data_IF_265637265058
#
_entry.id   IF_265637265058
#
_cell.length_a   1.000
_cell.length_b   1.000
_cell.length_c   1.000
_cell.angle_alpha   90.00
_cell.angle_beta   90.00
_cell.angle_gamma   90.00
#
_symmetry.space_group_name_H-M   'P 1'
#
loop_
_entity.id
_entity.type
_entity.pdbx_description
1 polymer ?
#
# COMPACT_ATOMS: atom_id res chain seq x y z
N UNK A 1 10.78 24.63 -19.87
CA UNK A 1 11.10 25.06 -17.88
C UNK A 1 10.49 23.89 -17.18
N UNK A 2 11.33 23.33 -16.23
CA UNK A 2 10.75 22.11 -15.11
C UNK A 2 10.02 23.14 -14.02
N UNK A 3 9.03 23.08 -14.20
CA UNK A 3 8.07 23.85 -13.00
C UNK A 3 8.57 23.42 -11.81
N UNK A 4 9.05 23.99 -10.82
CA UNK A 4 9.67 24.31 -9.61
C UNK A 4 9.11 23.01 -8.44
N UNK A 5 7.86 22.83 -8.85
CA UNK A 5 7.16 21.79 -8.24
C UNK A 5 7.78 20.26 -8.50
N UNK A 6 7.77 20.03 -9.31
CA UNK A 6 8.58 18.97 -9.44
C UNK A 6 9.87 18.64 -8.71
N UNK A 7 10.73 19.10 -8.36
CA UNK A 7 12.39 19.06 -7.75
C UNK A 7 11.74 19.01 -6.74
N UNK A 8 10.87 20.23 -6.10
CA UNK A 8 10.80 20.14 -3.91
C UNK A 8 9.75 18.71 -3.93
N UNK A 9 8.98 17.93 -4.85
CA UNK A 9 8.30 16.85 -4.43
C UNK A 9 9.56 15.33 -4.28
N UNK A 10 10.53 15.88 -4.85
CA UNK A 10 12.03 14.74 -4.97
C UNK A 10 12.54 14.75 -4.14
N UNK A 11 12.76 16.15 -3.13
CA UNK A 11 13.83 16.08 -1.80
C UNK A 11 12.28 15.98 -0.65
N UNK A 12 11.97 14.81 -0.99
CA UNK A 12 11.09 14.07 0.81
C UNK A 12 10.84 14.88 1.63
N UNK A 13 9.88 14.17 2.26
CA UNK A 13 9.15 14.41 3.38
C UNK A 13 10.15 14.80 5.13
N UNK A 14 11.78 14.45 5.00
CA UNK A 14 12.91 15.02 5.59
C UNK A 14 13.13 16.29 5.83
N UNK A 15 12.82 17.03 4.16
CA UNK A 15 13.53 17.98 4.11
C UNK A 15 12.66 19.36 4.67
N UNK A 16 11.32 19.25 4.58
CA UNK A 16 10.37 19.87 5.27
C UNK A 16 10.09 20.35 6.53
N UNK A 17 10.60 19.58 7.50
CA UNK A 17 11.40 20.67 8.74
C UNK A 17 12.04 21.33 8.96
N UNK A 18 13.08 20.81 7.82
CA UNK A 18 14.32 21.97 7.71
C UNK A 18 13.64 23.28 7.09
N UNK A 19 13.48 22.98 5.83
CA UNK A 19 12.85 24.52 5.39
C UNK A 19 11.74 24.95 6.35
N UNK A 20 10.90 24.80 6.68
CA UNK A 20 10.06 25.44 7.83
C UNK A 20 10.99 25.92 8.68
N UNK A 21 12.32 25.45 9.60
CA UNK A 21 12.80 26.16 10.32
C UNK A 21 13.33 27.63 9.67
N UNK A 22 13.93 27.25 8.47
CA UNK A 22 14.65 28.60 7.80
C UNK A 22 13.84 29.56 7.54
N UNK A 23 12.10 29.14 7.24
CA UNK A 23 11.05 30.18 7.22
C UNK A 23 10.71 30.96 8.23
N UNK A 24 10.95 29.99 9.09
CA UNK A 24 10.54 30.50 10.98
C UNK A 24 11.57 31.65 10.65
N UNK A 25 12.97 31.00 10.89
CA UNK A 25 14.02 32.35 10.86
C UNK A 25 13.91 33.64 10.18
N UNK A 26 13.94 32.96 8.70
CA UNK A 26 13.63 34.34 7.77
C UNK A 26 12.06 35.40 8.57
N UNK A 27 11.34 34.43 8.50
CA UNK A 27 9.94 35.39 9.20
C UNK A 27 10.69 36.01 10.86
N UNK A 28 11.62 35.37 11.73
CA UNK A 28 11.76 36.59 12.41
C UNK A 28 12.64 37.50 12.31
N UNK A 29 13.61 37.20 11.36
CA UNK A 29 14.57 38.53 11.25
C UNK A 29 14.28 39.35 9.99
N UNK A 30 13.39 39.06 9.40
CA UNK A 30 12.67 40.48 8.87
C UNK A 30 11.18 41.00 8.53
N UNK A 31 10.57 40.46 9.59
CA UNK A 31 9.55 40.96 10.65
C UNK A 31 8.32 40.52 9.64
N UNK A 32 8.64 39.27 8.21
CA UNK A 32 7.46 39.21 7.59
C UNK A 32 6.48 37.96 8.34
N UNK A 33 5.03 38.20 7.58
CA UNK A 33 4.04 36.91 8.41
C UNK A 33 5.01 35.30 7.50
N UNK A 34 4.87 34.72 9.05
CA UNK A 34 5.28 33.35 8.60
C UNK A 34 4.20 32.64 7.74
N UNK A 35 3.14 32.77 8.19
CA UNK A 35 1.87 31.87 7.62
C UNK A 35 1.99 32.26 6.19
N UNK A 36 1.92 33.56 5.45
CA UNK A 36 1.99 33.80 4.33
C UNK A 36 3.97 33.44 3.44
N UNK A 37 4.50 33.10 4.19
CA UNK A 37 5.70 32.58 3.32
C UNK A 37 5.89 30.91 3.76
N UNK A 38 5.20 30.58 4.34
CA UNK A 38 4.71 28.91 4.36
C UNK A 38 4.40 28.42 3.25
N UNK A 39 3.05 29.16 3.21
CA UNK A 39 1.56 29.08 2.27
C UNK A 39 2.42 29.69 0.81
N UNK A 40 2.87 30.10 0.34
CA UNK A 40 3.62 30.39 -0.71
C UNK A 40 4.54 29.48 -1.14
N UNK A 41 5.90 28.90 -0.45
CA UNK A 41 6.61 27.99 -0.79
C UNK A 41 6.55 26.55 -0.47
N UNK A 42 6.08 26.47 0.91
CA UNK A 42 5.88 24.69 1.57
C UNK A 42 4.44 24.58 0.92
N UNK A 43 3.03 25.57 1.33
CA UNK A 43 1.78 24.95 1.06
C UNK A 43 1.31 24.04 -0.19
N UNK A 44 1.96 24.05 -1.39
CA UNK A 44 1.67 23.64 -2.53
C UNK A 44 2.70 21.87 -2.65
N UNK A 45 3.72 21.83 -1.62
CA UNK A 45 4.38 20.89 -1.71
C UNK A 45 3.58 19.38 -1.97
N UNK A 46 3.26 18.76 -2.71
CA UNK A 46 2.86 17.20 -3.24
C UNK A 46 3.67 16.39 -2.70
N UNK A 47 3.79 16.08 -1.34
CA UNK A 47 4.17 15.14 -0.71
C UNK A 47 4.47 13.68 -1.58
N UNK A 48 5.28 12.95 -2.55
CA UNK A 48 4.55 11.72 -2.47
C UNK A 48 4.88 10.68 -1.62
N UNK A 49 3.97 10.29 -1.09
CA UNK A 49 4.50 9.39 -0.14
C UNK A 49 4.65 8.28 -1.48
N UNK A 50 6.30 7.12 -0.91
CA UNK A 50 6.77 6.12 -1.36
C UNK A 50 5.85 5.33 -1.22
N UNK A 51 5.27 4.72 -2.71
CA UNK A 51 4.53 3.38 -3.04
C UNK A 51 5.42 2.27 -2.28
N UNK A 52 4.88 2.15 -1.06
CA UNK A 52 5.29 0.26 -0.98
C UNK A 52 5.34 -0.83 -2.53
N UNK A 53 6.45 -0.70 -2.73
CA UNK A 53 6.51 -1.33 -4.16
C UNK A 53 6.12 -3.22 -4.07
N UNK A 54 5.74 -3.49 -3.18
CA UNK A 54 5.41 -4.59 -3.22
C UNK A 54 4.04 -4.41 -3.66
N UNK A 55 4.35 -5.66 -4.60
CA UNK A 55 3.20 -5.53 -6.10
C UNK A 55 1.78 -5.43 -5.86
N UNK A 56 1.00 -4.48 -5.64
CA UNK A 56 -0.48 -4.62 -5.30
C UNK A 56 -1.25 -5.60 -6.01
N UNK A 57 -1.27 -6.67 -5.59
CA UNK A 57 -1.91 -7.93 -5.83
C UNK A 57 -1.70 -9.47 -5.72
N UNK A 58 -0.01 -9.39 -5.55
CA UNK A 58 0.34 -10.60 -5.19
C UNK A 58 0.06 -11.29 -3.84
N UNK A 59 -0.90 -11.99 -3.50
CA UNK A 59 -0.71 -12.75 -2.20
C UNK A 59 0.34 -13.80 -1.93
N UNK A 60 0.38 -13.03 -0.71
CA UNK A 60 1.85 -14.19 0.21
C UNK A 60 1.16 -15.07 0.70
N UNK A 61 1.92 -16.30 1.20
CA UNK A 61 1.95 -17.59 1.93
C UNK A 61 1.21 -17.06 3.33
N UNK A 62 1.39 -16.50 3.84
CA UNK A 62 0.80 -15.47 5.45
C UNK A 62 -0.65 -14.76 5.02
N UNK A 63 -0.40 -14.39 3.64
CA UNK A 63 -1.92 -13.85 3.27
C UNK A 63 -3.13 -15.02 2.71
N UNK A 64 -2.88 -15.96 2.30
CA UNK A 64 -3.36 -17.01 2.18
C UNK A 64 -3.86 -17.60 3.43
N UNK A 65 -2.41 -18.01 4.19
CA UNK A 65 -3.08 -18.70 5.52
C UNK A 65 -3.96 -17.91 6.34
N UNK A 66 -3.96 -15.83 6.20
CA UNK A 66 -4.94 -15.67 6.94
C UNK A 66 -6.78 -15.97 6.60
N UNK A 67 -6.62 -15.82 5.82
CA UNK A 67 -7.78 -16.32 4.85
C UNK A 67 -8.50 -17.44 5.15
N UNK A 68 -7.84 -18.83 5.67
CA UNK A 68 -8.10 -20.06 5.77
C UNK A 68 -9.07 -19.98 6.57
N UNK A 69 -9.94 -20.86 6.52
CA UNK A 69 -11.91 -20.41 7.06
C UNK A 69 -11.20 -21.61 8.19
N UNK A 70 -10.54 -22.74 8.13
CA UNK A 70 -10.01 -23.69 8.93
C UNK A 70 -9.51 -23.21 10.31
N UNK A 71 -8.43 -22.73 9.97
CA UNK A 71 -8.19 -21.89 11.24
C UNK A 71 -8.76 -21.34 11.68
N UNK A 72 -9.53 -20.36 11.16
CA UNK A 72 -10.75 -18.94 11.92
C UNK A 72 -11.76 -19.88 12.32
N UNK A 73 -12.11 -21.06 12.23
CA UNK A 73 -13.27 -21.59 12.76
C UNK A 73 -12.58 -22.88 14.03
N UNK A 74 -11.18 -23.17 13.77
CA UNK A 74 -10.48 -23.86 14.89
C UNK A 74 -10.51 -22.78 16.14
N UNK A 75 -10.03 -21.16 15.62
CA UNK A 75 -10.38 -20.18 17.00
C UNK A 75 -11.08 -19.52 17.52
N UNK A 76 -12.17 -19.42 16.32
CA UNK A 76 -13.73 -19.04 17.12
C UNK A 76 -14.30 -19.96 17.87
N UNK A 77 -13.91 -21.29 17.55
CA UNK A 77 -14.27 -23.07 18.36
C UNK A 77 -13.41 -22.62 20.18
N UNK A 78 -12.24 -22.43 19.59
CA UNK A 78 -11.71 -22.47 20.96
C UNK A 78 -12.12 -21.18 21.74
N UNK A 79 -11.74 -19.80 21.17
CA UNK A 79 -11.57 -18.82 22.27
C UNK A 79 -13.21 -17.79 21.09
N UNK A 80 -14.39 -18.30 21.86
CA UNK A 80 -15.66 -17.72 21.29
C UNK A 80 -15.71 -16.14 22.46
N UNK A 81 -16.41 -15.05 21.81
CA UNK A 81 -16.12 -14.04 22.06
C UNK A 81 -14.99 -12.81 22.67
N UNK A 82 -13.80 -13.49 22.08
CA UNK A 82 -12.69 -12.55 21.58
C UNK A 82 -12.87 -11.09 20.86
N UNK A 83 -11.82 -10.34 20.97
CA UNK A 83 -12.26 -9.26 20.12
C UNK A 83 -11.26 -9.65 18.66
N UNK A 84 -11.23 -9.01 17.66
CA UNK A 84 -10.64 -8.77 16.14
C UNK A 84 -9.28 -8.85 16.64
N UNK A 85 -8.64 -7.92 17.41
CA UNK A 85 -7.53 -7.79 17.64
C UNK A 85 -6.55 -8.73 18.12
N UNK A 86 -7.46 -9.82 19.02
CA UNK A 86 -6.76 -11.15 19.89
C UNK A 86 -6.89 -12.37 19.16
N UNK A 87 -7.89 -12.25 18.13
CA UNK A 87 -7.91 -13.26 17.21
C UNK A 87 -6.44 -13.30 16.26
N UNK A 88 -6.23 -11.41 15.86
CA UNK A 88 -4.86 -11.35 14.71
C UNK A 88 -3.94 -12.02 15.34
N UNK A 89 -3.57 -11.85 17.02
CA UNK A 89 -2.17 -12.11 17.96
C UNK A 89 -2.26 -13.99 17.92
N UNK A 90 -3.55 -14.10 18.01
CA UNK A 90 -3.19 -15.87 18.26
C UNK A 90 -3.32 -16.46 16.65
N UNK A 91 -3.45 -15.49 15.82
CA UNK A 91 -3.28 -15.90 14.26
C UNK A 91 -1.59 -16.46 13.99
N UNK A 92 -1.21 -15.27 14.59
CA UNK A 92 0.11 -14.62 14.45
C UNK A 92 1.32 -15.34 14.72
N UNK A 93 0.92 -16.05 16.54
CA UNK A 93 1.52 -16.83 16.99
C UNK A 93 1.39 -18.57 16.20
N UNK A 94 0.42 -18.87 15.76
CA UNK A 94 -0.01 -20.02 15.21
C UNK A 94 0.84 -20.59 13.72
N UNK A 95 0.81 -19.62 12.96
CA UNK A 95 2.13 -19.11 12.13
C UNK A 95 3.48 -19.52 12.43
N UNK A 96 3.75 -18.79 13.53
CA UNK A 96 4.90 -18.65 13.99
C UNK A 96 5.30 -20.22 14.27
N UNK A 97 4.48 -20.64 15.31
CA UNK A 97 4.84 -22.40 15.55
C UNK A 97 4.52 -23.15 14.52
N UNK A 98 4.25 -22.43 13.46
CA UNK A 98 3.87 -23.75 12.25
C UNK A 98 5.06 -24.71 11.70
N UNK A 99 4.94 -25.60 11.42
CA UNK A 99 5.87 -26.30 10.49
C UNK A 99 6.38 -25.43 9.09
N UNK A 100 7.94 -26.10 8.58
CA UNK A 100 7.96 -25.45 7.69
C UNK A 100 7.24 -26.46 6.43
N UNK A 101 6.77 -27.43 6.75
CA UNK A 101 6.26 -28.71 5.99
C UNK A 101 4.68 -28.03 5.46
N UNK A 102 4.17 -27.89 6.98
CA UNK A 102 2.63 -26.92 6.61
C UNK A 102 2.91 -25.62 6.12
N UNK A 103 3.97 -24.79 6.25
CA UNK A 103 4.11 -23.48 5.68
C UNK A 103 4.52 -23.06 4.30
N UNK A 104 4.87 -24.65 3.66
CA UNK A 104 5.02 -24.88 2.31
C UNK A 104 3.96 -25.16 1.15
N UNK A 105 3.22 -25.72 1.80
CA UNK A 105 0.99 -25.77 1.75
C UNK A 105 0.61 -24.86 1.17
N UNK A 106 0.87 -23.68 2.05
CA UNK A 106 0.68 -22.23 1.75
C UNK A 106 1.38 -21.43 1.11
N UNK A 107 2.85 -21.85 0.92
CA UNK A 107 3.48 -21.15 -0.29
C UNK A 107 2.84 -21.73 -1.64
N UNK A 108 2.63 -23.06 -1.52
CA UNK A 108 2.30 -23.83 -3.25
C UNK A 108 1.32 -22.69 -3.44
N UNK A 109 0.02 -22.92 -2.82
CA UNK A 109 -1.44 -22.29 -2.56
C UNK A 109 -1.10 -20.68 -2.66
N UNK A 110 -0.20 -19.70 -2.75
CA UNK A 110 -0.01 -18.35 -2.65
C UNK A 110 0.41 -18.77 -4.18
N UNK A 111 1.33 -19.42 -4.69
CA UNK A 111 1.89 -19.95 -6.10
C UNK A 111 0.97 -19.84 -6.86
N UNK A 112 0.08 -20.59 -7.00
CA UNK A 112 -1.51 -21.19 -7.92
C UNK A 112 -2.23 -19.94 -7.61
N UNK A 113 -2.73 -18.91 -6.52
CA UNK A 113 -3.20 -18.37 -6.45
C UNK A 113 -3.51 -17.05 -7.57
N UNK A 114 -1.52 -16.86 -7.35
CA UNK A 114 -0.91 -15.31 -8.12
C UNK A 114 -1.15 -15.88 -9.62
N UNK A 115 -1.08 -17.20 -9.88
CA UNK A 115 -0.93 -17.51 -11.28
C UNK A 115 -2.33 -17.55 -11.90
N UNK A 116 -3.05 -17.83 -11.38
CA UNK A 116 -4.87 -17.67 -11.65
C UNK A 116 -5.36 -15.88 -11.43
N UNK A 117 -4.70 -15.41 -10.58
CA UNK A 117 -4.85 -13.67 -10.51
C UNK A 117 -4.43 -13.00 -11.76
N UNK A 118 -2.93 -13.61 -12.25
CA UNK A 118 -2.77 -13.20 -13.33
C UNK A 118 -3.26 -13.37 -14.47
N UNK A 119 -3.92 -14.50 -15.13
CA UNK A 119 -4.66 -15.28 -16.30
C UNK A 119 -5.72 -14.65 -15.87
N UNK A 120 -6.51 -13.91 -15.08
CA UNK A 120 -7.68 -13.51 -14.83
C UNK A 120 -7.50 -11.78 -15.52
N UNK A 121 -6.57 -11.26 -14.97
CA UNK A 121 -6.38 -10.20 -15.06
C UNK A 121 -5.91 -9.54 -16.72
N UNK A 122 -5.22 -10.98 -17.36
CA UNK A 122 -4.93 -10.95 -18.54
C UNK A 122 -6.30 -10.89 -19.69
N UNK A 123 -6.92 -11.82 -19.39
CA UNK A 123 -8.55 -11.95 -20.00
C UNK A 123 -9.21 -10.96 -19.91
N UNK A 124 -9.32 -10.24 -18.95
CA UNK A 124 -10.18 -8.99 -18.59
C UNK A 124 -9.57 -7.70 -19.56
N UNK A 125 -7.94 -7.25 -19.54
CA UNK A 125 -7.69 -6.83 -20.13
C UNK A 125 -7.56 -7.35 -22.02
N UNK A 126 -7.65 -8.34 -22.60
CA UNK A 126 -8.17 -8.74 -23.70
C UNK A 126 -9.55 -8.34 -23.63
N UNK A 127 -10.74 -8.93 -23.12
CA UNK A 127 -11.76 -8.18 -23.19
C UNK A 127 -12.21 -6.86 -23.34
N UNK A 128 -11.55 -5.97 -22.74
CA UNK A 128 -11.34 -4.30 -22.60
C UNK A 128 -11.35 -4.16 -24.17
N UNK A 129 -10.23 -4.81 -24.60
CA UNK A 129 -9.23 -4.31 -25.81
C UNK A 129 -10.29 -4.94 -26.83
N UNK A 130 -11.24 -6.03 -26.78
CA UNK A 130 -11.62 -6.08 -27.83
C UNK A 130 -13.00 -5.10 -28.09
N UNK A 131 -13.80 -4.65 -27.21
CA UNK A 131 -14.84 -3.52 -26.63
C UNK A 131 -13.92 -2.31 -26.95
N UNK A 132 -13.03 -1.91 -27.07
CA UNK A 132 -12.72 -0.67 -27.47
C UNK A 132 -12.45 -0.89 -28.69
N UNK A 133 -11.98 -2.17 -29.70
CA UNK A 133 -11.87 -2.11 -30.59
C UNK A 133 -13.40 -2.29 -31.72
N UNK A 134 -14.35 -2.76 -30.90
CA UNK A 134 -15.61 -2.97 -31.43
C UNK A 134 -16.52 -1.81 -31.81
N UNK A 135 -15.99 -0.39 -30.76
CA UNK A 135 -16.20 0.58 -30.63
C UNK A 135 -15.77 1.66 -31.74
N UNK A 136 -14.59 1.49 -31.53
CA UNK A 136 -13.79 1.90 -33.06
C UNK A 136 -14.62 1.65 -34.51
N UNK A 137 -14.52 0.54 -35.06
CA UNK A 137 -15.42 -0.09 -36.04
C UNK A 137 -16.87 0.29 -36.19
N UNK A 138 -17.58 0.59 -35.12
CA UNK A 138 -18.78 1.18 -35.36
C UNK A 138 -19.15 2.98 -35.47
N UNK A 139 -17.69 3.86 -35.60
CA UNK A 139 -17.66 5.05 -36.15
C UNK A 139 -17.10 5.52 -37.30
#
# INVERSE_FOLDING_TARGET
MVTQNKLLSIYSESMIPFLSFILKDISENFNIDHDTLYNHYLGNIKIKRKRNTNKKGTMTSYAIFLKDSKIIDQIKQRYPNRKFGEYSKIKGEIWRTMSPTDKNVYKQKAIEYNKELKERKLLEANEKKEKENEIIEEI
#
